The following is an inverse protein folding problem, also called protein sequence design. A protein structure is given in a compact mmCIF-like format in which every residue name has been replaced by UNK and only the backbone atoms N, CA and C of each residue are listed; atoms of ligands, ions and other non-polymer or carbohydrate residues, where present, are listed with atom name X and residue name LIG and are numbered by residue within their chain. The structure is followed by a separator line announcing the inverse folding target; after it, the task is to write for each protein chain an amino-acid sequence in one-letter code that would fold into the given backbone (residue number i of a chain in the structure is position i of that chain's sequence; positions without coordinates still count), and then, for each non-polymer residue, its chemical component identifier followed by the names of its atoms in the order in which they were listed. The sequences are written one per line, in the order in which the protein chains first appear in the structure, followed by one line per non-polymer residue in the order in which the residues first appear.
data_IF_714540947080
#
_entry.id   IF_714540947080
#
_cell.length_a   1.000
_cell.length_b   1.000
_cell.length_c   1.000
_cell.angle_alpha   90.00
_cell.angle_beta   90.00
_cell.angle_gamma   90.00
#
_symmetry.space_group_name_H-M   'P 1'
#
loop_
_entity.id
_entity.type
_entity.pdbx_description
1 polymer ?
#
# COMPACT_ATOMS: atom_id res chain seq x y z
N UNK A 1 13.05 -27.72 -8.58
CA UNK A 1 12.58 -26.10 -8.31
C UNK A 1 13.86 -25.36 -8.26
N UNK A 2 14.19 -24.48 -8.67
CA UNK A 2 15.36 -23.41 -8.15
C UNK A 2 14.31 -22.01 -7.90
N UNK A 3 14.28 -21.84 -6.38
CA UNK A 3 14.00 -20.99 -5.58
C UNK A 3 14.48 -19.27 -5.86
N UNK A 4 14.18 -18.68 -6.72
CA UNK A 4 15.65 -17.44 -6.94
C UNK A 4 15.09 -16.47 -5.93
N UNK A 5 15.35 -15.64 -4.73
CA UNK A 5 15.65 -14.54 -4.07
C UNK A 5 15.33 -13.10 -4.84
N UNK A 6 14.86 -12.54 -4.75
CA UNK A 6 14.98 -11.20 -5.68
C UNK A 6 14.87 -9.87 -4.62
N UNK A 7 15.60 -9.07 -4.99
CA UNK A 7 15.48 -7.75 -4.68
C UNK A 7 14.33 -6.90 -5.22
N UNK A 8 14.15 -5.69 -4.26
CA UNK A 8 12.83 -4.69 -4.14
C UNK A 8 13.81 -3.47 -3.42
N UNK A 9 13.81 -2.61 -4.07
CA UNK A 9 14.46 -1.70 -3.37
C UNK A 9 13.08 -0.73 -3.03
N UNK A 10 13.59 -0.01 -2.18
CA UNK A 10 12.23 1.04 -1.87
C UNK A 10 11.99 2.02 -2.30
N UNK A 11 10.57 2.12 -2.41
CA UNK A 11 9.59 2.49 -3.14
C UNK A 11 9.20 2.01 -4.52
N UNK A 12 9.80 0.56 -4.85
CA UNK A 12 9.64 -0.16 -5.61
C UNK A 12 8.39 -0.71 -5.83
N UNK A 13 7.37 -0.82 -7.20
CA UNK A 13 6.57 -2.16 -6.83
C UNK A 13 6.62 -3.02 -7.84
N UNK A 14 6.59 -4.23 -7.49
CA UNK A 14 6.34 -6.08 -7.89
C UNK A 14 5.05 -5.93 -8.35
N UNK A 15 4.80 -6.37 -9.44
CA UNK A 15 3.64 -7.60 -9.40
C UNK A 15 3.86 -8.90 -9.94
N UNK A 16 2.81 -9.43 -9.00
CA UNK A 16 2.88 -10.88 -8.69
C UNK A 16 3.21 -11.76 -9.44
N UNK A 17 2.45 -11.76 -10.71
CA UNK A 17 2.73 -12.69 -12.04
C UNK A 17 3.61 -12.66 -12.51
N UNK A 18 5.01 -12.09 -12.30
CA UNK A 18 6.24 -11.86 -12.85
C UNK A 18 7.03 -12.95 -12.09
N UNK A 19 6.69 -13.43 -10.57
CA UNK A 19 6.97 -14.67 -10.01
C UNK A 19 5.95 -15.35 -9.67
N UNK A 20 5.29 -15.60 -10.28
CA UNK A 20 4.44 -16.58 -9.97
C UNK A 20 3.67 -16.66 -8.81
N UNK A 21 3.19 -15.47 -8.12
CA UNK A 21 2.71 -15.26 -6.88
C UNK A 21 1.35 -14.02 -7.24
N UNK A 22 0.38 -14.66 -6.26
CA UNK A 22 -0.95 -14.56 -6.15
C UNK A 22 -0.87 -13.02 -5.67
N UNK A 23 -0.11 -12.18 -5.31
CA UNK A 23 0.05 -11.18 -4.72
C UNK A 23 0.69 -10.12 -5.22
N UNK A 24 0.53 -8.49 -5.49
CA UNK A 24 1.60 -7.72 -5.65
C UNK A 24 1.60 -7.01 -4.34
N UNK A 25 2.72 -6.37 -4.35
CA UNK A 25 3.58 -5.49 -3.20
C UNK A 25 3.96 -4.08 -3.91
N UNK A 26 3.42 -3.02 -3.11
CA UNK A 26 3.95 -1.90 -3.17
C UNK A 26 5.06 -1.39 -2.04
N UNK A 27 6.26 -1.13 -1.95
CA UNK A 27 7.29 -0.63 -1.01
C UNK A 27 6.96 0.69 -1.16
N UNK A 28 6.53 1.13 -0.13
CA UNK A 28 6.29 2.77 0.14
C UNK A 28 7.11 3.06 1.13
N UNK A 29 8.37 4.21 0.39
CA UNK A 29 8.90 4.91 1.26
C UNK A 29 8.62 6.86 0.96
N UNK A 30 8.25 7.56 1.99
CA UNK A 30 7.81 8.69 1.51
C UNK A 30 8.80 9.42 2.74
N UNK A 31 9.01 10.45 2.33
CA UNK A 31 9.52 11.19 3.52
C UNK A 31 9.05 12.97 3.71
N UNK A 32 8.08 13.14 2.67
CA UNK A 32 7.30 14.24 3.05
C UNK A 32 6.27 14.48 2.93
N UNK A 33 5.43 15.15 4.02
CA UNK A 33 4.18 15.03 4.92
C UNK A 33 3.25 15.28 3.88
N UNK A 34 2.20 14.66 3.82
CA UNK A 34 1.12 15.12 2.48
C UNK A 34 1.18 14.11 0.97
N UNK A 35 2.37 13.68 1.15
CA UNK A 35 2.46 12.12 0.47
C UNK A 35 1.12 11.14 0.26
N UNK A 36 0.99 10.86 -0.78
CA UNK A 36 0.14 9.70 -0.68
C UNK A 36 -0.83 9.72 -2.05
N UNK A 37 -1.47 9.05 -2.76
CA UNK A 37 -2.15 8.96 -3.80
C UNK A 37 -3.58 9.75 -3.73
N UNK A 38 -4.13 10.19 -4.94
CA UNK A 38 -5.60 10.60 -5.37
C UNK A 38 -6.27 9.06 -4.68
N UNK A 39 -7.78 9.69 -4.69
CA UNK A 39 -9.13 9.03 -3.98
C UNK A 39 -9.15 7.92 -5.35
N UNK A 40 -9.07 6.33 -5.31
CA UNK A 40 -9.02 5.35 -5.77
C UNK A 40 -9.37 3.84 -4.78
N UNK A 41 -9.80 2.92 -6.21
CA UNK A 41 -10.41 1.57 -5.65
C UNK A 41 -10.14 0.82 -6.20
N UNK A 42 -9.78 -0.60 -5.37
CA UNK A 42 -9.06 -1.79 -6.27
C UNK A 42 -10.21 -3.17 -6.24
N UNK A 43 -10.49 -3.63 -7.09
CA UNK A 43 -11.32 -4.95 -7.54
C UNK A 43 -11.45 -5.84 -6.56
N UNK A 44 -10.33 -5.72 -5.23
CA UNK A 44 -9.54 -6.27 -4.68
C UNK A 44 -8.83 -5.86 -3.29
N UNK A 45 -8.93 -6.40 -2.32
CA UNK A 45 -8.24 -6.71 -1.19
C UNK A 45 -7.14 -5.75 -1.01
N UNK A 46 -6.50 -4.97 -0.33
CA UNK A 46 -5.69 -4.05 -0.04
C UNK A 46 -5.19 -4.37 1.00
N UNK A 47 -3.61 -4.38 1.75
CA UNK A 47 -3.21 -4.63 3.19
C UNK A 47 -1.98 -3.80 3.26
N UNK A 48 -2.24 -2.88 4.34
CA UNK A 48 -0.73 -2.00 4.88
C UNK A 48 -0.24 -2.34 5.94
N UNK A 49 0.97 -2.86 5.58
CA UNK A 49 1.90 -3.24 6.69
C UNK A 49 2.84 -2.10 7.02
N UNK A 50 2.08 -1.33 8.16
CA UNK A 50 2.67 -0.46 8.65
C UNK A 50 4.15 -0.62 9.22
N UNK A 51 5.59 -0.28 8.60
CA UNK A 51 6.72 -0.94 9.34
C UNK A 51 7.10 0.63 10.57
N UNK A 52 7.15 1.91 10.20
CA UNK A 52 7.40 2.98 10.58
C UNK A 52 6.99 3.99 9.90
N UNK A 53 6.79 4.90 10.91
CA UNK A 53 6.00 6.65 10.71
C UNK A 53 4.33 6.44 10.61
N UNK A 54 4.37 7.34 10.60
CA UNK A 54 2.45 7.41 10.49
C UNK A 54 1.40 8.22 9.25
N UNK A 55 0.48 7.43 8.68
CA UNK A 55 -0.30 8.38 7.74
C UNK A 55 -1.82 8.49 8.05
N UNK A 56 -2.55 9.35 7.40
CA UNK A 56 -3.97 9.53 7.86
C UNK A 56 -4.55 8.98 6.95
N UNK A 57 -4.89 7.45 6.82
CA UNK A 57 -6.01 6.94 5.76
C UNK A 57 -7.33 7.34 6.06
N UNK A 58 -7.96 7.84 4.48
CA UNK A 58 -9.76 7.64 4.36
C UNK A 58 -9.90 6.27 3.90
N UNK A 59 -10.77 6.20 4.27
CA UNK A 59 -11.27 4.52 3.87
C UNK A 59 -13.09 4.70 4.12
N UNK A 60 -13.23 4.83 2.71
CA UNK A 60 -14.89 4.91 2.37
C UNK A 60 -15.02 6.47 3.00
N UNK A 61 -16.13 6.68 4.32
CA UNK A 61 -16.48 7.57 4.76
C UNK A 61 -15.46 8.10 6.55
N UNK A 62 -14.77 7.06 6.97
CA UNK A 62 -13.77 6.95 7.84
C UNK A 62 -12.53 7.70 7.76
N UNK A 63 -12.39 8.15 9.02
CA UNK A 63 -10.67 8.54 8.57
C UNK A 63 -10.12 7.85 9.85
N UNK A 64 -8.70 7.51 9.64
CA UNK A 64 -7.99 6.67 10.71
C UNK A 64 -6.30 6.58 10.66
N UNK A 65 -6.04 7.03 11.72
CA UNK A 65 -4.49 6.90 11.37
C UNK A 65 -3.58 5.71 12.37
N UNK A 66 -2.93 5.52 11.08
CA UNK A 66 -2.06 4.18 11.03
C UNK A 66 -0.66 4.80 11.61
N UNK A 67 -0.11 3.99 12.45
CA UNK A 67 1.47 3.92 12.42
C UNK A 67 2.55 2.69 12.54
N UNK A 68 3.14 3.19 12.96
CA UNK A 68 4.43 2.08 12.25
C UNK A 68 4.03 0.88 13.59
N UNK A 69 4.01 -0.46 12.66
CA UNK A 69 3.72 -1.43 13.71
C UNK A 69 2.31 -2.16 13.64
N UNK A 70 1.40 -1.10 12.90
CA UNK A 70 0.15 -1.48 12.23
C UNK A 70 -0.11 -2.37 11.17
N UNK A 71 -0.91 -3.21 11.16
CA UNK A 71 -1.80 -3.38 9.73
C UNK A 71 -3.17 -2.93 9.74
N UNK A 72 -3.30 -2.33 8.63
CA UNK A 72 -5.03 -1.83 8.49
C UNK A 72 -4.98 -2.59 6.49
N UNK A 73 -6.47 -2.94 6.91
CA UNK A 73 -6.87 -3.59 5.43
C UNK A 73 -8.03 -2.93 4.99
N UNK A 74 -8.18 -2.70 3.98
CA UNK A 74 -9.01 -2.12 2.93
C UNK A 74 -9.41 -3.30 1.58
N UNK A 75 -10.89 -3.30 2.09
CA UNK A 75 -11.39 -4.19 1.34
C UNK A 75 -11.92 -4.12 -0.10
N UNK A 76 -12.11 -5.07 -1.14
CA UNK A 76 -12.07 -4.90 -2.32
C UNK A 76 -13.29 -3.79 -2.56
N UNK A 77 -13.39 -3.35 -3.63
CA UNK A 77 -14.22 -1.78 -3.95
C UNK A 77 -14.61 -0.59 -2.97
N UNK A 78 -14.06 -0.57 -1.75
CA UNK A 78 -14.06 0.23 -1.47
C UNK A 78 -12.95 1.48 -1.47
N UNK A 79 -13.54 2.64 -1.53
CA UNK A 79 -12.42 3.80 -1.83
C UNK A 79 -11.36 3.99 -0.69
N UNK A 80 -10.57 4.47 -1.08
CA UNK A 80 -9.62 4.92 0.04
C UNK A 80 -8.73 5.73 -0.50
N UNK A 81 -7.96 6.66 0.05
CA UNK A 81 -6.15 7.21 -0.30
C UNK A 81 -5.54 7.09 1.05
N UNK A 82 -4.80 7.79 1.35
CA UNK A 82 -3.68 7.89 2.40
C UNK A 82 -2.87 9.48 2.27
N UNK A 83 -2.72 10.00 3.11
CA UNK A 83 -1.71 10.98 3.05
C UNK A 83 -0.47 10.91 4.26
N UNK A 84 0.48 11.11 3.95
CA UNK A 84 1.16 10.80 5.26
C UNK A 84 1.69 12.21 6.22
N UNK A 85 1.82 11.73 7.29
CA UNK A 85 1.70 12.66 8.59
C UNK A 85 3.17 13.38 8.79
N UNK A 86 3.57 14.65 9.43
CA UNK A 86 4.38 14.63 10.06
C UNK A 86 5.11 13.67 11.33
N UNK A 87 6.11 13.53 11.81
CA UNK A 87 6.85 12.66 12.64
C UNK A 87 8.19 11.66 12.07
N UNK A 88 8.41 11.37 11.31
CA UNK A 88 9.14 10.90 10.03
C UNK A 88 8.83 10.33 9.19
N UNK A 89 9.94 9.22 8.51
CA UNK A 89 9.79 8.88 7.17
C UNK A 89 8.92 7.44 7.33
N UNK A 90 8.05 7.67 6.76
CA UNK A 90 6.47 6.89 6.49
C UNK A 90 7.37 5.41 5.39
N UNK A 91 7.40 4.40 6.10
CA UNK A 91 7.98 3.37 5.42
C UNK A 91 6.72 1.89 5.54
N UNK A 92 6.10 0.94 4.86
CA UNK A 92 5.15 0.01 4.48
C UNK A 92 5.40 -0.44 3.33
N UNK A 93 5.03 -1.65 3.52
CA UNK A 93 4.47 -2.66 2.62
C UNK A 93 2.74 -2.65 2.25
N UNK A 94 2.38 -2.76 1.25
CA UNK A 94 1.09 -2.53 0.70
C UNK A 94 1.17 -3.72 -0.63
N UNK A 95 0.22 -4.78 0.21
CA UNK A 95 -0.32 -6.11 -0.35
C UNK A 95 -1.14 -5.57 -1.91
N UNK A 96 -1.28 -6.20 -2.57
CA UNK A 96 -2.39 -6.08 -2.99
C UNK A 96 -2.62 -7.74 -3.34
N UNK A 97 -4.10 -7.69 -3.12
CA UNK A 97 -4.13 -9.34 -3.34
C UNK A 97 -4.84 -9.61 -4.55
N UNK A 98 -3.95 -9.27 -5.53
CA UNK A 98 -4.07 -9.68 -7.25
C UNK A 98 -2.35 -9.97 -7.47
N UNK A 99 -2.18 -11.01 -8.40
CA UNK A 99 -1.13 -10.64 -9.58
C UNK A 99 -0.78 -9.62 -10.01
N UNK A 100 -1.59 -8.58 -10.29
CA UNK A 100 -1.78 -7.24 -11.42
C UNK A 100 -1.72 -5.94 -10.30
N UNK A 101 -1.60 -4.91 -10.52
CA UNK A 101 -1.98 -3.68 -9.94
C UNK A 101 -3.17 -3.31 -11.04
N UNK A 102 -4.59 -3.28 -10.42
CA UNK A 102 -5.71 -2.53 -11.25
C UNK A 102 -6.24 -1.65 -10.06
N UNK A 103 -6.43 -0.88 -10.48
CA UNK A 103 -6.61 0.57 -9.91
C UNK A 103 -7.92 1.67 -10.28
N UNK A 104 -8.76 1.52 -10.11
CA UNK A 104 -9.83 2.53 -10.18
C UNK A 104 -9.86 4.41 -9.72
N UNK A 105 -9.44 5.29 -10.58
CA UNK A 105 -9.24 6.33 -10.04
C UNK A 105 -10.53 6.72 -9.63
N UNK A 106 -11.05 7.95 -8.76
CA UNK A 106 -11.88 8.65 -8.57
C UNK A 106 -11.71 9.80 -8.33
N UNK A 107 -10.88 10.32 -8.24
CA UNK A 107 -10.22 11.65 -7.87
C UNK A 107 -8.89 12.18 -9.79
#
# INVERSE_FOLDING_TARGET
MTIQPRDVGRDENFEGYLLGSPVSIIREYATTPGSGPRLHRHPYAETFVIHRGRALFTVADEQVVGVGGQILVVPALVSHRFEVLDGGTYEATHVHANDRFITEWLE
#
